data_IF_216601817078
#
_entry.id   IF_216601817078
#
_cell.length_a   1.000
_cell.length_b   1.000
_cell.length_c   1.000
_cell.angle_alpha   90.00
_cell.angle_beta   90.00
_cell.angle_gamma   90.00
#
_symmetry.space_group_name_H-M   'P 1'
#
loop_
_entity.id
_entity.type
_entity.pdbx_description
1 polymer ?
#
# COMPACT_ATOMS: atom_id res chain seq x y z
N UNK A 1 -16.68 -2.82 16.60
CA UNK A 1 -17.46 -3.86 16.04
C UNK A 1 -16.04 -4.67 14.67
N UNK A 2 -16.11 -5.85 15.70
CA UNK A 2 -15.07 -6.71 15.08
C UNK A 2 -15.80 -7.24 13.45
N UNK A 3 -15.42 -7.49 12.35
CA UNK A 3 -15.58 -7.98 11.24
C UNK A 3 -15.85 -9.55 11.57
N UNK A 4 -16.52 -10.23 10.95
CA UNK A 4 -17.05 -11.72 11.10
C UNK A 4 -16.55 -12.14 9.65
N UNK A 5 -15.28 -13.41 10.16
CA UNK A 5 -15.44 -14.14 9.23
C UNK A 5 -16.46 -15.01 8.53
N UNK A 6 -16.94 -15.48 9.49
CA UNK A 6 -18.29 -16.73 9.54
C UNK A 6 -19.44 -16.16 10.69
N UNK A 7 -20.39 -17.06 10.64
CA UNK A 7 -21.38 -17.17 11.82
C UNK A 7 -21.32 -17.65 12.66
N UNK A 8 -19.93 -18.51 12.78
CA UNK A 8 -19.81 -19.37 14.03
C UNK A 8 -19.57 -18.27 15.48
N UNK A 9 -20.71 -18.81 16.74
CA UNK A 9 -20.06 -18.09 17.73
C UNK A 9 -19.46 -18.77 19.12
N UNK A 10 -19.07 -18.50 19.88
CA UNK A 10 -18.59 -19.24 20.99
C UNK A 10 -19.15 -18.36 22.41
N UNK A 11 -19.97 -19.03 22.78
CA UNK A 11 -19.72 -18.46 24.18
C UNK A 11 -19.66 -19.40 25.22
N UNK A 12 -19.25 -18.82 26.54
CA UNK A 12 -18.46 -19.62 27.16
C UNK A 12 -19.35 -19.11 29.22
N UNK A 13 -18.88 -19.66 30.19
CA UNK A 13 -19.38 -19.17 30.94
C UNK A 13 -18.28 -17.66 31.49
N UNK A 14 -17.85 -17.15 30.93
CA UNK A 14 -17.30 -15.78 30.76
C UNK A 14 -17.87 -14.87 30.45
N UNK A 15 -19.29 -14.98 29.85
CA UNK A 15 -20.38 -13.88 29.23
C UNK A 15 -19.56 -13.12 27.65
N UNK A 16 -18.66 -13.46 27.38
CA UNK A 16 -18.41 -13.03 26.41
C UNK A 16 -18.74 -13.70 24.98
N UNK A 17 -18.94 -13.31 23.71
CA UNK A 17 -19.23 -13.82 22.18
C UNK A 17 -17.91 -13.64 21.65
N UNK A 18 -17.45 -15.09 21.48
CA UNK A 18 -16.09 -14.85 21.19
C UNK A 18 -16.47 -14.80 19.54
N UNK A 19 -15.61 -14.43 18.60
CA UNK A 19 -16.12 -15.13 17.06
C UNK A 19 -14.88 -14.65 16.36
N UNK A 20 -14.58 -15.35 15.25
CA UNK A 20 -13.52 -14.95 14.27
C UNK A 20 -13.52 -14.28 13.11
N UNK A 21 -12.46 -13.24 13.42
CA UNK A 21 -12.27 -12.07 12.86
C UNK A 21 -11.76 -12.21 11.50
N UNK A 22 -12.17 -11.23 10.53
CA UNK A 22 -12.06 -11.10 9.24
C UNK A 22 -10.43 -10.96 8.90
N UNK A 23 -9.43 -11.78 8.48
CA UNK A 23 -8.01 -11.31 8.54
C UNK A 23 -7.99 -9.63 8.53
N UNK A 24 -6.84 -9.53 9.33
CA UNK A 24 -6.52 -7.34 9.16
C UNK A 24 -5.52 -7.57 8.23
N UNK A 25 -5.74 -6.54 8.00
CA UNK A 25 -4.48 -5.47 7.21
C UNK A 25 -3.49 -6.07 7.21
N UNK A 26 -2.42 -6.51 8.33
CA UNK A 26 -1.63 -7.26 8.93
C UNK A 26 -1.34 -8.63 7.99
N UNK A 27 -2.22 -9.39 8.50
CA UNK A 27 -2.77 -10.97 7.59
C UNK A 27 -2.08 -11.00 6.22
N UNK A 28 -2.85 -9.86 5.76
CA UNK A 28 -2.93 -9.55 4.49
C UNK A 28 -1.06 -9.48 4.13
N UNK A 29 -0.45 -8.69 4.66
CA UNK A 29 0.89 -8.35 3.83
C UNK A 29 1.84 -8.68 4.56
N UNK A 30 1.77 -9.65 6.05
CA UNK A 30 2.84 -10.18 6.77
C UNK A 30 3.71 -11.04 5.91
N UNK A 31 3.17 -11.51 5.01
CA UNK A 31 4.26 -11.80 4.16
C UNK A 31 5.36 -11.02 2.60
N UNK A 32 4.52 -10.38 2.69
CA UNK A 32 5.41 -9.16 1.71
C UNK A 32 6.60 -8.53 2.73
N UNK A 33 6.19 -8.01 3.75
CA UNK A 33 6.64 -7.52 4.74
C UNK A 33 7.92 -8.30 5.04
N UNK A 34 8.22 -9.63 5.22
CA UNK A 34 9.68 -10.28 5.39
C UNK A 34 9.99 -10.66 4.28
N UNK A 35 9.25 -10.58 2.69
CA UNK A 35 10.14 -10.80 1.99
C UNK A 35 10.83 -9.42 1.57
N UNK A 36 10.03 -8.10 1.79
CA UNK A 36 10.64 -7.28 1.32
C UNK A 36 12.17 -6.71 2.48
N UNK A 37 12.05 -7.08 3.31
CA UNK A 37 12.77 -7.19 4.42
C UNK A 37 14.63 -8.10 3.69
N UNK A 38 13.79 -9.45 4.11
CA UNK A 38 14.94 -10.51 3.54
C UNK A 38 15.62 -10.07 1.96
N UNK A 39 15.16 -9.26 0.88
CA UNK A 39 15.56 -8.83 -0.09
C UNK A 39 16.70 -7.50 -0.22
N UNK A 40 15.81 -7.05 0.46
CA UNK A 40 16.77 -5.56 0.78
C UNK A 40 18.19 -6.20 1.69
N UNK A 41 18.34 -7.04 3.10
CA UNK A 41 19.56 -7.75 3.38
C UNK A 41 20.70 -8.32 2.15
N UNK A 42 19.79 -9.20 1.48
CA UNK A 42 20.47 -9.97 0.48
C UNK A 42 20.71 -9.04 -0.78
N UNK A 43 20.17 -7.71 -0.70
CA UNK A 43 21.01 -6.60 -2.07
C UNK A 43 22.37 -6.22 -1.02
N UNK A 44 22.13 -6.01 -0.01
CA UNK A 44 22.98 -5.87 1.00
C UNK A 44 24.62 -6.13 0.99
N UNK A 45 24.19 -7.82 1.44
CA UNK A 45 25.05 -8.75 1.97
C UNK A 45 25.90 -9.28 0.84
N UNK A 46 24.81 -9.98 -0.45
CA UNK A 46 25.25 -10.62 -1.34
C UNK A 46 25.40 -9.71 -3.01
N UNK A 47 24.93 -8.56 -2.58
CA UNK A 47 24.94 -7.64 -3.84
C UNK A 47 24.02 -8.39 -4.97
N UNK A 48 22.77 -8.98 -4.63
CA UNK A 48 21.61 -8.55 -5.45
C UNK A 48 21.13 -7.44 -5.38
N UNK A 49 20.50 -7.49 -6.86
CA UNK A 49 19.58 -6.26 -6.90
C UNK A 49 18.81 -5.47 -5.86
N UNK A 50 18.53 -4.47 -6.10
CA UNK A 50 18.13 -3.71 -4.77
C UNK A 50 16.37 -3.71 -5.69
N UNK A 51 15.91 -4.02 -4.60
CA UNK A 51 14.58 -4.64 -4.65
C UNK A 51 13.53 -3.66 -4.63
N UNK A 52 13.74 -2.30 -4.23
CA UNK A 52 13.34 -0.79 -4.22
C UNK A 52 14.53 -0.07 -4.73
N UNK A 53 14.35 0.83 -6.19
CA UNK A 53 14.96 1.33 -6.46
C UNK A 53 14.59 3.10 -5.60
N UNK A 54 15.31 3.92 -5.57
CA UNK A 54 15.57 5.37 -4.77
C UNK A 54 14.51 5.96 -5.90
N UNK A 55 14.35 6.23 -7.26
CA UNK A 55 13.77 6.51 -7.68
C UNK A 55 12.13 5.73 -8.23
N UNK A 56 12.56 4.73 -8.29
CA UNK A 56 10.82 4.56 -7.97
C UNK A 56 10.28 5.00 -6.97
N UNK A 57 10.44 4.47 -5.94
CA UNK A 57 9.95 5.81 -4.97
C UNK A 57 9.62 7.29 -4.71
N UNK A 58 10.45 7.91 -5.36
CA UNK A 58 10.49 9.25 -5.76
C UNK A 58 8.98 9.53 -6.78
N UNK A 59 9.27 8.50 -8.27
CA UNK A 59 8.20 8.47 -8.79
C UNK A 59 6.60 8.24 -8.42
N UNK A 60 6.61 7.45 -7.30
CA UNK A 60 4.95 7.14 -6.68
C UNK A 60 4.69 8.17 -5.73
N UNK A 61 5.76 8.58 -5.26
CA UNK A 61 5.27 10.19 -4.39
C UNK A 61 4.97 11.13 -5.32
N UNK A 62 5.48 11.64 -6.51
CA UNK A 62 4.91 12.61 -7.41
C UNK A 62 3.56 12.24 -7.92
N UNK A 63 3.19 11.08 -8.34
CA UNK A 63 2.17 10.35 -8.40
C UNK A 63 1.09 10.61 -7.46
N UNK A 64 1.39 10.42 -6.29
CA UNK A 64 0.39 10.48 -5.07
C UNK A 64 0.48 11.78 -4.68
N UNK A 65 1.12 13.10 -5.06
CA UNK A 65 1.17 14.35 -5.01
C UNK A 65 -0.03 15.08 -5.92
N UNK A 66 0.17 14.39 -7.55
CA UNK A 66 -0.68 14.73 -8.20
C UNK A 66 -2.29 14.18 -8.13
N UNK A 67 -2.27 13.07 -7.61
CA UNK A 67 -3.71 12.51 -7.14
C UNK A 67 -4.20 13.41 -6.38
N UNK A 68 -3.36 13.99 -5.23
CA UNK A 68 -4.06 14.72 -4.11
C UNK A 68 -4.07 16.18 -4.60
N UNK A 69 -3.09 16.71 -5.84
CA UNK A 69 -3.56 17.97 -6.44
C UNK A 69 -4.95 17.96 -7.36
N UNK A 70 -5.30 16.56 -8.23
CA UNK A 70 -6.37 16.32 -8.76
C UNK A 70 -7.91 16.27 -7.99
N UNK A 71 -7.70 15.41 -6.70
CA UNK A 71 -8.52 15.72 -5.92
C UNK A 71 -9.20 17.24 -5.03
N UNK A 72 -8.28 18.16 -4.84
CA UNK A 72 -8.60 19.02 -4.58
C UNK A 72 -9.40 20.05 -5.63
N UNK A 73 -8.90 20.37 -7.26
CA UNK A 73 -8.90 20.98 -7.85
C UNK A 73 -9.67 20.66 -9.11
N UNK A 74 -10.12 19.22 -9.11
CA UNK A 74 -11.55 18.59 -9.82
C UNK A 74 -10.92 18.49 -11.03
N UNK A 75 -9.58 18.72 -11.41
CA UNK A 75 -8.69 19.08 -12.93
C UNK A 75 -8.03 17.21 -13.00
N UNK A 76 -7.81 17.19 -14.43
CA UNK A 76 -6.67 16.18 -14.63
C UNK A 76 -5.18 16.81 -14.75
N UNK A 77 -4.27 16.08 -13.70
CA UNK A 77 -2.75 16.40 -13.76
C UNK A 77 -2.74 15.57 -14.85
N UNK A 78 -1.54 16.21 -15.90
CA UNK A 78 -1.15 15.69 -16.77
C UNK A 78 0.56 15.70 -16.83
N UNK A 79 1.33 14.37 -17.73
CA UNK A 79 2.48 13.81 -17.35
C UNK A 79 2.81 13.37 -18.79
N UNK A 80 4.02 13.73 -19.85
CA UNK A 80 4.96 13.63 -21.15
C UNK A 80 5.03 11.83 -20.65
N UNK A 81 5.38 11.48 -21.44
CA UNK A 81 5.73 10.11 -21.76
C UNK A 81 7.41 10.01 -21.13
N UNK A 82 7.65 11.50 -20.24
CA UNK A 82 8.86 11.09 -19.89
C UNK A 82 9.03 11.21 -18.23
N UNK A 83 7.50 11.35 -17.59
CA UNK A 83 7.04 11.15 -16.57
C UNK A 83 6.99 12.96 -15.93
N UNK A 84 7.66 14.04 -17.23
CA UNK A 84 7.54 15.40 -16.90
C UNK A 84 6.28 16.08 -16.92
N UNK A 85 5.57 17.00 -15.90
CA UNK A 85 4.11 17.55 -15.97
C UNK A 85 4.31 18.42 -17.03
N UNK A 86 2.62 18.33 -17.32
CA UNK A 86 2.13 19.16 -18.59
C UNK A 86 1.31 20.22 -18.13
N UNK A 87 1.45 21.37 -18.36
CA UNK A 87 0.31 22.43 -18.40
C UNK A 87 -0.40 21.58 -19.33
N UNK A 88 -2.33 21.65 -18.92
CA UNK A 88 -3.30 21.79 -19.47
C UNK A 88 -3.06 22.95 -20.23
N UNK A 89 -2.91 23.38 -21.88
CA UNK A 89 -3.57 25.19 -22.18
C UNK A 89 -4.84 24.41 -22.50
N UNK A 90 -6.02 25.25 -22.24
CA UNK A 90 -7.47 25.34 -22.07
C UNK A 90 -7.32 26.04 -23.39
N UNK A 91 -8.01 25.52 -23.93
CA UNK A 91 -8.49 25.87 -25.42
C UNK A 91 -10.07 25.88 -25.31
#
# INVERSE_FOLDING_TARGET
>A
MTPRRNRVELCDSDGFVKVEPTPGWYDRYEAAFVTEARSWVDALMDGDPMPIPVRDALTSLTIAEALQESLKTGQKVMFDKKGQRVETVVA
#
